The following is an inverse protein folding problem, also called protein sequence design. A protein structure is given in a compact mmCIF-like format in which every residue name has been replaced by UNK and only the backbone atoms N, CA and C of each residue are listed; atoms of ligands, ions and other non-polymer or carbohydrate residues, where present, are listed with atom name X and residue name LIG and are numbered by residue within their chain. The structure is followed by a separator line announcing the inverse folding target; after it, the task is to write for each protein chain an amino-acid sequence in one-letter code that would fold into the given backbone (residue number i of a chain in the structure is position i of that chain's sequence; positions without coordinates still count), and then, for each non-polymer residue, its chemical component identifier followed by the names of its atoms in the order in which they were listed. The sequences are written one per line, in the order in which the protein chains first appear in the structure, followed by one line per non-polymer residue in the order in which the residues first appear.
data_IF_815729406868
#
_entry.id   IF_815729406868
#
_cell.length_a   1.000
_cell.length_b   1.000
_cell.length_c   1.000
_cell.angle_alpha   90.00
_cell.angle_beta   90.00
_cell.angle_gamma   90.00
#
_symmetry.space_group_name_H-M   'P 1'
#
loop_
_entity.id
_entity.type
_entity.pdbx_description
1 polymer ?
#
# COMPACT_ATOMS: atom_id res chain seq x y z
N UNK A 1 -2.33 -12.75 5.36
CA UNK A 1 -1.34 -12.59 3.38
C UNK A 1 -0.32 -13.04 3.71
N UNK A 2 -0.02 -13.38 2.59
CA UNK A 2 1.46 -14.02 2.48
C UNK A 2 2.55 -12.99 2.91
N UNK A 3 3.38 -13.66 3.40
CA UNK A 3 4.31 -12.52 3.94
C UNK A 3 4.91 -12.07 3.31
N UNK A 4 5.06 -10.44 2.86
CA UNK A 4 5.89 -9.90 2.03
C UNK A 4 5.12 -9.53 1.09
N UNK A 5 3.87 -9.06 1.07
CA UNK A 5 3.03 -8.61 -0.05
C UNK A 5 4.01 -6.71 -0.22
N UNK A 6 3.83 -6.56 -1.51
CA UNK A 6 3.83 -5.00 -1.82
C UNK A 6 2.98 -4.04 -1.24
N UNK A 7 2.81 -2.79 -1.18
CA UNK A 7 1.80 -2.15 -0.99
C UNK A 7 0.86 -2.05 -2.85
N UNK A 8 1.89 -2.13 -3.21
CA UNK A 8 0.79 -2.22 -4.65
C UNK A 8 0.00 -3.61 -4.88
N UNK A 9 0.25 -4.91 -4.46
CA UNK A 9 -0.09 -6.41 -4.78
C UNK A 9 -1.52 -5.30 -3.61
N UNK A 10 -1.39 -5.04 -2.24
CA UNK A 10 -2.48 -4.57 -1.25
C UNK A 10 -3.22 -3.85 -1.65
N UNK A 11 -3.06 -2.81 -2.94
CA UNK A 11 -3.68 -1.89 -3.29
C UNK A 11 -4.40 -2.71 -4.43
N UNK A 12 -4.14 -3.62 -5.44
CA UNK A 12 -5.02 -4.47 -5.79
C UNK A 12 -6.00 -5.07 -5.59
N UNK A 13 -5.53 -5.71 -4.53
CA UNK A 13 -6.47 -7.15 -3.60
C UNK A 13 -7.51 -6.10 -3.18
N UNK A 14 -7.15 -4.83 -2.69
CA UNK A 14 -8.71 -3.92 -2.21
C UNK A 14 -9.78 -3.59 -3.78
N UNK A 15 -8.92 -3.27 -4.64
CA UNK A 15 -9.81 -2.77 -5.67
C UNK A 15 -8.44 -2.82 -6.87
N UNK A 16 -9.14 -2.81 -7.90
CA UNK A 16 -8.26 -2.67 -9.41
C UNK A 16 -8.15 -1.41 -9.75
N UNK A 17 -9.13 -0.66 -9.56
CA UNK A 17 -9.08 0.63 -9.50
C UNK A 17 -7.90 1.41 -8.72
N UNK A 18 -8.29 0.29 -7.75
CA UNK A 18 -7.34 1.39 -6.49
C UNK A 18 -6.09 1.47 -6.92
N UNK A 19 -5.44 -0.10 -7.03
CA UNK A 19 -3.99 -0.62 -7.84
C UNK A 19 -3.55 0.31 -8.85
N UNK A 20 -4.33 0.91 -9.88
CA UNK A 20 -4.52 1.51 -11.32
C UNK A 20 -4.34 2.81 -11.32
N UNK A 21 -4.75 3.32 -9.97
CA UNK A 21 -4.30 4.49 -9.58
C UNK A 21 -3.89 5.17 -8.66
N UNK A 22 -3.01 3.36 -8.08
CA UNK A 22 -1.94 3.77 -6.75
C UNK A 22 -0.68 4.92 -7.06
N UNK A 23 -0.74 6.05 -6.19
CA UNK A 23 0.49 6.76 -6.33
C UNK A 23 1.45 6.50 -5.19
N UNK A 24 1.10 6.41 -4.15
CA UNK A 24 2.25 6.37 -2.88
C UNK A 24 1.27 5.56 -1.92
N UNK A 25 1.89 4.85 -0.85
CA UNK A 25 1.16 4.99 0.12
C UNK A 25 1.84 5.78 1.62
N UNK A 26 1.24 5.86 2.88
CA UNK A 26 2.25 6.33 4.06
C UNK A 26 1.58 5.65 5.09
N UNK A 27 2.74 5.17 5.49
CA UNK A 27 2.64 4.47 6.85
C UNK A 27 1.78 5.27 7.96
N UNK A 28 0.76 5.01 9.02
CA UNK A 28 0.04 6.13 9.48
C UNK A 28 1.15 5.87 10.61
N UNK A 29 1.54 5.17 11.14
CA UNK A 29 2.34 5.19 12.57
C UNK A 29 3.98 5.96 11.99
N UNK A 30 4.67 6.10 11.34
CA UNK A 30 5.77 6.83 11.00
C UNK A 30 5.42 8.18 10.15
N UNK A 31 4.25 8.07 9.80
CA UNK A 31 4.05 9.35 8.93
C UNK A 31 5.29 9.19 7.69
N UNK A 32 6.19 8.00 7.11
CA UNK A 32 7.09 7.96 6.10
C UNK A 32 5.51 7.45 5.01
N UNK A 33 6.75 8.34 3.69
CA UNK A 33 5.99 7.69 2.78
C UNK A 33 6.27 6.18 2.18
N UNK A 34 5.74 5.40 1.87
CA UNK A 34 5.81 3.73 1.60
C UNK A 34 6.02 3.92 0.07
N UNK A 35 6.72 3.03 -0.57
CA UNK A 35 7.35 2.91 -2.00
C UNK A 35 6.21 2.10 -2.30
N UNK A 36 5.97 1.66 -3.81
CA UNK A 36 5.11 0.67 -4.26
C UNK A 36 5.39 -0.77 -4.35
N UNK A 37 6.81 -1.10 -4.05
CA UNK A 37 7.71 -2.25 -3.52
C UNK A 37 8.04 -2.11 -1.95
N UNK A 38 7.55 -1.68 -1.71
CA UNK A 38 7.89 -2.07 0.02
C UNK A 38 7.14 -3.10 0.61
N UNK A 39 7.67 -3.98 0.91
CA UNK A 39 7.14 -5.04 1.81
C UNK A 39 6.31 -4.56 2.89
N UNK A 40 4.91 -4.85 2.91
CA UNK A 40 4.12 -4.29 4.09
C UNK A 40 4.56 -5.95 5.09
N UNK A 41 4.53 -5.76 7.01
CA UNK A 41 4.91 -6.24 7.64
C UNK A 41 3.00 -6.64 8.37
N UNK A 42 2.91 -7.64 8.98
CA UNK A 42 1.75 -7.97 9.87
C UNK A 42 1.62 -6.86 10.84
N UNK A 43 0.12 -6.50 10.81
CA UNK A 43 -0.15 -5.49 11.49
C UNK A 43 0.24 -3.75 11.34
N UNK A 44 0.92 -3.97 10.48
CA UNK A 44 0.95 -2.39 9.11
C UNK A 44 -0.15 -1.71 8.95
N UNK A 45 -0.54 -0.83 9.15
CA UNK A 45 -1.29 0.07 9.00
C UNK A 45 -0.65 1.51 8.15
N UNK A 46 -1.21 1.27 6.96
CA UNK A 46 -1.09 2.27 5.60
C UNK A 46 -2.12 3.17 5.01
N UNK A 47 -1.77 3.51 4.35
CA UNK A 47 -2.75 4.75 4.06
C UNK A 47 -2.41 4.74 2.38
N UNK A 48 -3.42 4.53 1.53
CA UNK A 48 -3.00 4.30 0.04
C UNK A 48 -3.87 5.26 -0.37
N UNK A 49 -2.63 6.16 -1.27
CA UNK A 49 -3.08 7.75 -1.97
C UNK A 49 -3.31 7.30 -3.51
N UNK A 50 -5.02 7.80 -4.24
CA UNK A 50 -4.84 7.11 -5.25
C UNK A 50 -5.04 8.51 -6.12
N UNK A 51 -4.54 8.08 -7.46
CA UNK A 51 -5.08 9.49 -8.17
C UNK A 51 -6.90 9.25 -8.05
N UNK A 52 -7.94 10.82 -8.06
CA UNK A 52 -9.28 10.72 -8.66
C UNK A 52 -9.32 10.86 -9.93
#
# INVERSE_FOLDING_TARGET
MPFGITALDFAYKLHTDIGDNFIKAIDVKTKRVIGKEQKLKNRDVIEIITRK
#
